data_IF_321511427272
#
_entry.id   IF_321511427272
#
_cell.length_a   1.000
_cell.length_b   1.000
_cell.length_c   1.000
_cell.angle_alpha   90.00
_cell.angle_beta   90.00
_cell.angle_gamma   90.00
#
_symmetry.space_group_name_H-M   'P 1'
#
loop_
_entity.id
_entity.type
_entity.pdbx_description
1 polymer ?
#
# COMPACT_ATOMS: atom_id res chain seq x y z
N UNK A 1 58.65 -35.41 -12.65
CA UNK A 1 57.39 -34.54 -12.37
C UNK A 1 56.66 -34.83 -11.29
N UNK A 2 56.84 -34.39 -9.93
CA UNK A 2 55.91 -35.60 -8.98
C UNK A 2 54.40 -35.13 -9.11
N UNK A 3 53.55 -35.86 -9.06
CA UNK A 3 51.96 -35.57 -8.75
C UNK A 3 51.75 -36.47 -7.30
N UNK A 4 51.26 -35.18 -6.46
CA UNK A 4 50.78 -35.71 -4.81
C UNK A 4 49.32 -35.45 -5.01
N UNK A 5 48.41 -36.39 -4.92
CA UNK A 5 47.53 -36.24 -4.39
C UNK A 5 47.09 -35.92 -2.80
N UNK A 6 46.00 -35.47 -2.78
CA UNK A 6 45.53 -35.36 -1.08
C UNK A 6 44.51 -36.14 -0.92
N UNK A 7 44.65 -36.93 -0.08
CA UNK A 7 43.48 -38.18 0.72
C UNK A 7 41.93 -38.18 0.44
N UNK A 8 41.41 -39.10 0.67
CA UNK A 8 40.43 -39.60 0.68
C UNK A 8 39.50 -39.58 1.74
N UNK A 9 38.82 -38.82 1.98
CA UNK A 9 37.66 -38.39 3.41
C UNK A 9 36.38 -38.62 2.48
N UNK A 10 35.97 -39.76 3.01
CA UNK A 10 34.42 -40.51 3.33
C UNK A 10 33.34 -39.53 2.90
N UNK A 11 32.70 -39.97 2.00
CA UNK A 11 31.78 -39.36 1.96
C UNK A 11 30.66 -40.07 2.57
N UNK A 12 29.71 -39.21 3.71
CA UNK A 12 28.73 -39.31 4.61
C UNK A 12 27.49 -38.85 4.38
N UNK A 13 26.90 -39.14 2.76
CA UNK A 13 25.57 -38.90 2.90
C UNK A 13 24.64 -39.36 3.65
N UNK A 14 24.50 -38.72 4.68
CA UNK A 14 23.20 -39.37 5.93
C UNK A 14 22.92 -37.42 5.73
N UNK A 15 21.24 -37.56 5.98
CA UNK A 15 20.37 -36.46 5.81
C UNK A 15 20.88 -35.49 7.70
N UNK A 16 21.00 -34.48 7.58
CA UNK A 16 21.30 -33.88 8.35
C UNK A 16 20.15 -33.37 9.54
N UNK A 17 19.87 -34.73 10.33
CA UNK A 17 18.52 -34.50 11.16
C UNK A 17 19.35 -33.77 12.30
N UNK A 18 19.94 -32.98 12.78
CA UNK A 18 20.63 -31.85 13.69
C UNK A 18 19.27 -31.31 14.20
N UNK A 19 18.85 -31.00 15.19
CA UNK A 19 17.72 -29.92 15.47
C UNK A 19 18.44 -28.86 16.09
N UNK A 20 19.42 -28.46 14.99
CA UNK A 20 19.87 -27.22 15.15
C UNK A 20 18.67 -26.02 14.68
N UNK A 21 18.11 -25.78 15.58
CA UNK A 21 17.00 -24.46 15.31
C UNK A 21 17.83 -23.45 14.71
N UNK A 22 17.46 -22.86 13.27
CA UNK A 22 17.81 -22.18 12.43
C UNK A 22 18.01 -20.92 12.97
N UNK A 23 18.53 -20.91 13.46
CA UNK A 23 19.26 -19.39 14.27
C UNK A 23 19.49 -18.79 13.17
N UNK A 24 18.49 -18.10 12.70
CA UNK A 24 19.21 -17.33 11.43
C UNK A 24 19.87 -15.42 11.78
N UNK A 25 20.42 -15.41 12.92
CA UNK A 25 21.73 -14.42 13.33
C UNK A 25 21.57 -13.39 12.13
N UNK A 26 21.35 -13.72 10.66
CA UNK A 26 20.74 -12.25 9.91
C UNK A 26 19.21 -11.72 9.99
N UNK A 27 18.86 -11.54 11.04
CA UNK A 27 18.10 -10.77 11.55
C UNK A 27 17.98 -9.50 10.75
N UNK A 28 17.42 -9.43 8.91
CA UNK A 28 16.99 -8.26 8.77
C UNK A 28 15.82 -7.61 9.02
N UNK A 29 15.07 -7.02 9.58
CA UNK A 29 13.65 -6.18 10.20
C UNK A 29 12.96 -7.19 9.34
N UNK A 30 12.21 -7.67 9.51
CA UNK A 30 11.36 -8.13 9.32
C UNK A 30 9.81 -7.60 9.43
N UNK A 31 8.69 -7.34 8.54
CA UNK A 31 7.41 -6.94 9.70
C UNK A 31 6.89 -7.55 10.47
N UNK A 32 6.98 -6.71 11.48
CA UNK A 32 6.62 -7.00 13.15
C UNK A 32 5.47 -7.69 12.83
N UNK A 33 5.26 -8.95 13.88
CA UNK A 33 3.78 -9.57 14.17
C UNK A 33 2.65 -8.70 14.46
N UNK A 34 2.83 -7.59 15.24
CA UNK A 34 1.53 -6.62 15.65
C UNK A 34 1.14 -6.33 14.20
N UNK A 35 2.15 -6.02 13.02
CA UNK A 35 1.95 -4.89 11.81
C UNK A 35 1.41 -6.11 10.77
N UNK A 36 0.33 -6.82 11.02
CA UNK A 36 -0.08 -8.03 10.00
C UNK A 36 -0.87 -8.51 10.31
N UNK A 37 -2.16 -8.99 9.53
CA UNK A 37 -2.86 -10.03 10.03
C UNK A 37 -1.96 -11.27 9.90
N UNK A 38 -2.65 -12.68 9.85
CA UNK A 38 -2.60 -14.21 9.33
C UNK A 38 -3.10 -14.27 7.74
N UNK A 39 -4.44 -13.67 7.45
CA UNK A 39 -4.63 -13.62 5.79
C UNK A 39 -5.00 -12.44 5.81
N UNK A 40 -4.64 -11.99 4.04
CA UNK A 40 -5.01 -11.13 3.26
C UNK A 40 -5.86 -12.04 1.66
N UNK A 41 -6.16 -10.84 1.21
CA UNK A 41 -6.29 -11.14 -0.37
C UNK A 41 -5.66 -10.68 -1.37
N UNK A 42 -4.33 -11.14 -1.41
CA UNK A 42 -3.74 -10.74 -2.42
C UNK A 42 -2.76 -12.26 -2.69
N UNK A 43 -1.74 -11.94 -3.59
CA UNK A 43 -1.36 -13.02 -4.36
C UNK A 43 0.10 -13.06 -3.52
N UNK A 44 0.38 -12.50 -2.12
CA UNK A 44 1.83 -12.32 -0.99
C UNK A 44 1.08 -12.22 0.32
N UNK A 45 1.86 -12.85 1.15
CA UNK A 45 1.28 -12.85 2.38
C UNK A 45 1.73 -11.57 2.89
N UNK A 46 0.95 -11.02 3.94
CA UNK A 46 1.52 -9.40 4.58
C UNK A 46 3.06 -8.89 4.98
N UNK A 47 3.81 -10.44 5.65
CA UNK A 47 5.02 -10.95 6.26
C UNK A 47 5.99 -10.63 4.79
N UNK A 48 5.87 -10.84 3.95
CA UNK A 48 6.29 -10.79 2.34
C UNK A 48 6.37 -9.45 1.63
N UNK A 49 5.46 -9.11 1.60
CA UNK A 49 4.60 -8.41 0.67
C UNK A 49 4.83 -6.74 1.79
N UNK A 50 5.13 -6.77 3.18
CA UNK A 50 5.10 -5.56 3.77
C UNK A 50 7.19 -5.22 4.81
N UNK A 51 7.56 -6.52 4.53
CA UNK A 51 9.19 -6.69 4.60
C UNK A 51 9.79 -5.76 3.45
N UNK A 52 11.50 -5.93 4.36
CA UNK A 52 12.21 -4.97 3.42
C UNK A 52 12.81 -5.74 2.31
N UNK A 53 12.86 -7.10 2.55
CA UNK A 53 13.18 -8.19 0.79
C UNK A 53 11.99 -7.53 -0.43
N UNK A 54 10.59 -7.67 -0.14
CA UNK A 54 9.38 -7.25 -1.12
C UNK A 54 10.20 -5.85 -1.41
N UNK A 55 10.40 -4.99 -0.37
CA UNK A 55 11.04 -3.46 -0.86
C UNK A 55 12.17 -3.51 -1.41
N UNK A 56 13.12 -4.31 -1.69
CA UNK A 56 14.54 -4.52 -2.11
C UNK A 56 14.29 -5.14 -3.79
N UNK A 57 13.13 -6.06 -3.99
CA UNK A 57 13.12 -7.19 -4.68
C UNK A 57 11.52 -7.32 -4.91
N UNK A 58 10.61 -6.50 -5.40
CA UNK A 58 9.08 -6.22 -5.32
C UNK A 58 8.99 -7.11 -6.56
N UNK A 59 8.15 -8.25 -6.11
CA UNK A 59 7.42 -8.66 -7.30
C UNK A 59 5.91 -8.38 -7.42
N UNK A 60 5.23 -8.78 -8.56
CA UNK A 60 3.45 -8.28 -9.26
C UNK A 60 2.73 -8.56 -7.89
N UNK A 61 2.27 -7.74 -7.47
CA UNK A 61 1.44 -7.19 -6.51
C UNK A 61 0.04 -7.56 -6.79
N UNK A 62 -0.84 -8.57 -6.82
CA UNK A 62 -2.33 -8.58 -7.59
C UNK A 62 -3.49 -8.85 -6.01
N UNK A 63 -4.09 -8.03 -6.24
CA UNK A 63 -5.94 -8.43 -5.20
C UNK A 63 -6.21 -9.37 -6.21
N UNK A 64 -6.80 -10.31 -4.89
CA UNK A 64 -7.45 -11.87 -5.47
C UNK A 64 -8.67 -11.60 -6.50
N UNK A 65 -8.76 -12.02 -7.43
CA UNK A 65 -10.37 -12.25 -8.03
C UNK A 65 -10.82 -10.90 -9.02
N UNK A 66 -9.47 -9.96 -8.72
CA UNK A 66 -10.31 -8.70 -9.67
C UNK A 66 -10.11 -9.06 -11.13
N UNK A 67 -8.66 -9.54 -11.41
CA UNK A 67 -8.14 -9.78 -13.13
C UNK A 67 -9.75 -10.81 -13.67
N UNK A 68 -9.79 -11.53 -13.34
CA UNK A 68 -10.88 -12.46 -13.97
C UNK A 68 -12.27 -11.98 -13.32
N UNK A 69 -12.76 -11.67 -12.58
CA UNK A 69 -13.64 -10.95 -12.47
C UNK A 69 -14.43 -9.51 -13.33
N UNK A 70 -13.16 -8.91 -13.76
CA UNK A 70 -12.97 -7.57 -14.10
C UNK A 70 -12.67 -7.64 -15.84
N UNK A 71 -12.01 -9.45 -16.09
CA UNK A 71 -11.74 -9.58 -17.37
C UNK A 71 -11.63 -8.57 -18.83
N UNK A 72 -13.42 -7.93 -18.58
CA UNK A 72 -13.97 -7.00 -19.50
C UNK A 72 -13.56 -5.67 -19.49
N UNK A 73 -13.15 -4.87 -18.14
CA UNK A 73 -12.76 -3.89 -18.04
C UNK A 73 -11.14 -3.53 -18.72
N UNK A 74 -10.27 -4.90 -18.04
CA UNK A 74 -8.53 -5.23 -18.63
C UNK A 74 -8.62 -4.89 -20.49
N UNK A 75 -9.32 -5.55 -20.97
CA UNK A 75 -9.97 -5.73 -22.25
C UNK A 75 -9.95 -4.42 -22.96
N UNK A 76 -10.76 -3.66 -22.49
CA UNK A 76 -10.98 -2.52 -22.67
C UNK A 76 -9.80 -0.82 -22.48
N UNK A 77 -9.26 -1.65 -21.36
CA UNK A 77 -8.47 -0.49 -21.49
C UNK A 77 -7.33 -0.58 -22.05
N UNK A 78 -6.67 -2.57 -22.36
CA UNK A 78 -5.73 -2.16 -23.19
C UNK A 78 -5.85 -2.19 -25.18
N UNK A 79 -6.75 -2.05 -25.13
CA UNK A 79 -7.53 -1.32 -26.76
C UNK A 79 -7.42 -0.29 -26.65
N UNK A 80 -7.41 0.78 -25.64
CA UNK A 80 -7.93 2.46 -25.46
C UNK A 80 -6.36 3.29 -25.55
N UNK A 81 -6.41 4.06 -26.31
CA UNK A 81 -5.86 5.01 -26.29
C UNK A 81 -4.80 5.35 -25.10
N UNK A 82 -3.88 6.04 -24.97
CA UNK A 82 -3.03 6.07 -23.12
C UNK A 82 -4.57 7.43 -22.86
N UNK A 83 -4.56 8.06 -23.64
CA UNK A 83 -5.50 9.76 -22.90
C UNK A 83 -7.03 9.59 -22.34
N UNK A 84 -7.25 7.87 -23.27
CA UNK A 84 -8.69 7.84 -23.11
C UNK A 84 -8.84 6.72 -21.95
N UNK A 85 -8.09 5.84 -21.57
CA UNK A 85 -7.62 5.17 -20.73
C UNK A 85 -8.56 5.35 -18.69
N UNK A 86 -8.06 6.54 -18.83
CA UNK A 86 -8.86 7.22 -17.44
C UNK A 86 -10.45 7.35 -17.47
N UNK A 87 -10.62 7.58 -18.87
CA UNK A 87 -12.52 8.16 -19.14
C UNK A 87 -13.20 6.39 -19.08
N UNK A 88 -12.32 5.70 -20.01
CA UNK A 88 -13.08 3.87 -19.91
C UNK A 88 -13.17 3.47 -18.93
N UNK A 89 -11.93 3.42 -17.45
CA UNK A 89 -11.89 3.30 -16.45
C UNK A 89 -12.99 4.12 -15.26
N UNK A 90 -13.15 5.06 -15.88
CA UNK A 90 -14.30 5.81 -14.90
C UNK A 90 -15.73 5.50 -15.65
N UNK A 91 -15.94 5.20 -16.65
CA UNK A 91 -17.16 4.82 -17.15
C UNK A 91 -17.79 3.35 -16.68
N UNK A 92 -16.63 2.53 -17.05
CA UNK A 92 -16.73 1.00 -16.38
C UNK A 92 -17.10 1.31 -14.89
N UNK A 93 -16.67 1.89 -13.65
CA UNK A 93 -16.88 2.18 -12.54
C UNK A 93 -18.79 2.47 -12.49
N UNK A 94 -18.29 3.51 -12.90
CA UNK A 94 -19.86 4.47 -13.17
C UNK A 94 -20.97 3.22 -13.76
N UNK A 95 -21.10 2.35 -14.05
CA UNK A 95 -21.94 1.42 -15.11
C UNK A 95 -22.02 0.45 -13.93
N UNK A 96 -20.70 -0.41 -13.46
CA UNK A 96 -20.76 -1.42 -12.97
C UNK A 96 -21.16 -1.76 -11.24
N UNK A 97 -20.91 -0.31 -10.84
CA UNK A 97 -20.96 -0.02 -9.37
C UNK A 97 -22.77 1.37 -9.31
N UNK A 98 -23.62 1.37 -10.74
CA UNK A 98 -24.65 2.16 -10.48
C UNK A 98 -24.62 3.37 -10.37
N UNK A 99 -22.92 4.29 -9.91
CA UNK A 99 -22.72 5.00 -9.30
C UNK A 99 -23.75 6.65 -9.92
N UNK A 100 -24.25 6.57 -10.58
CA UNK A 100 -25.16 7.68 -11.20
C UNK A 100 -26.72 7.09 -10.92
N UNK A 101 -26.81 6.06 -10.36
CA UNK A 101 -28.25 5.61 -9.95
C UNK A 101 -28.27 4.65 -9.23
N UNK A 102 -28.50 5.43 -7.67
CA UNK A 102 -28.29 4.85 -6.24
C UNK A 102 -29.54 3.78 -6.16
N UNK A 103 -30.57 4.86 -6.68
CA UNK A 103 -31.57 3.65 -6.62
C UNK A 103 -32.10 2.42 -7.10
N UNK A 104 -31.11 2.30 -7.89
CA UNK A 104 -31.16 0.55 -8.34
C UNK A 104 -30.37 -0.06 -7.97
N UNK A 105 -29.39 0.00 -6.76
CA UNK A 105 -29.14 -0.29 -5.74
C UNK A 105 -29.39 -0.52 -4.08
N UNK A 106 -30.91 0.23 -4.21
CA UNK A 106 -31.95 -0.27 -3.23
C UNK A 106 -31.87 1.84 -2.94
N UNK A 107 -31.28 2.83 -2.93
CA UNK A 107 -31.71 3.98 -2.32
C UNK A 107 -33.06 4.59 -2.41
N UNK A 108 -33.41 4.77 -1.23
CA UNK A 108 -34.76 5.15 -1.29
C UNK A 108 -34.92 6.99 -0.39
N UNK A 109 -33.90 7.29 -0.88
CA UNK A 109 -34.09 9.36 -0.54
C UNK A 109 -33.98 10.01 0.46
N UNK A 110 -33.49 8.97 1.55
CA UNK A 110 -33.58 9.77 2.83
C UNK A 110 -32.31 10.47 3.07
N UNK A 111 -31.06 10.03 2.28
CA UNK A 111 -29.80 10.60 3.07
C UNK A 111 -28.61 10.77 1.70
N UNK A 112 -28.99 11.65 1.08
CA UNK A 112 -28.30 12.02 -0.22
C UNK A 112 -26.78 12.35 0.02
N UNK A 113 -26.05 12.46 1.26
CA UNK A 113 -24.83 12.74 1.00
C UNK A 113 -24.17 10.94 0.86
N UNK A 114 -24.65 10.21 1.38
CA UNK A 114 -24.25 8.66 1.27
C UNK A 114 -23.87 7.63 -0.58
N UNK A 115 -24.84 8.30 -0.98
CA UNK A 115 -24.64 8.36 -2.91
C UNK A 115 -23.84 8.40 -3.16
N UNK A 116 -22.75 9.43 -3.05
CA UNK A 116 -21.61 10.12 -3.44
C UNK A 116 -20.59 9.15 -2.47
N UNK A 117 -20.68 8.24 -1.45
CA UNK A 117 -19.35 7.51 -0.96
C UNK A 117 -18.69 6.82 -1.70
N UNK A 118 -17.99 7.12 -2.56
CA UNK A 118 -17.96 6.18 -4.05
C UNK A 118 -15.69 6.40 -3.49
N UNK A 119 -15.04 5.70 -4.84
CA UNK A 119 -13.66 5.66 -4.83
C UNK A 119 -13.22 6.99 -4.95
N UNK A 120 -14.05 8.28 -5.42
CA UNK A 120 -12.97 9.17 -6.06
C UNK A 120 -13.18 9.85 -4.57
N UNK A 121 -14.36 10.00 -3.38
CA UNK A 121 -14.62 10.73 -2.81
C UNK A 121 -13.86 10.32 -1.32
N UNK A 122 -12.92 9.05 -1.45
CA UNK A 122 -12.52 8.29 -0.53
C UNK A 122 -11.01 9.04 -0.67
N UNK A 123 -10.42 8.76 -1.92
CA UNK A 123 -9.18 9.73 -2.50
C UNK A 123 -9.15 11.20 -2.28
N UNK A 124 -10.16 11.96 -2.38
CA UNK A 124 -10.37 13.25 -2.48
C UNK A 124 -10.36 13.38 -0.42
N UNK A 125 -11.14 12.56 0.42
CA UNK A 125 -11.36 12.90 1.36
C UNK A 125 -9.70 12.38 2.69
N UNK A 126 -9.27 11.35 2.05
CA UNK A 126 -7.57 11.58 2.05
C UNK A 126 -6.64 12.38 1.69
N UNK A 127 -6.77 13.12 0.93
CA UNK A 127 -5.53 14.51 0.71
C UNK A 127 -6.07 15.73 1.62
N UNK A 128 -7.58 15.68 1.99
CA UNK A 128 -7.88 16.96 3.37
C UNK A 128 -7.60 16.28 4.82
N UNK A 129 -7.62 14.96 5.01
CA UNK A 129 -8.05 14.56 6.24
C UNK A 129 -7.25 13.04 6.43
N UNK A 130 -5.95 12.56 6.12
CA UNK A 130 -6.00 11.17 6.44
C UNK A 130 -6.28 10.43 7.77
N UNK A 131 -6.76 11.08 8.92
CA UNK A 131 -7.54 10.65 9.98
C UNK A 131 -8.55 10.86 9.92
N UNK A 132 -9.08 11.05 8.87
CA UNK A 132 -10.87 10.96 8.36
C UNK A 132 -11.64 9.98 8.37
N UNK A 133 -12.63 9.93 8.24
CA UNK A 133 -13.37 8.81 7.87
C UNK A 133 -13.08 7.67 6.37
N UNK A 134 -12.69 8.84 5.59
CA UNK A 134 -12.40 8.61 4.13
C UNK A 134 -11.01 7.65 4.68
N UNK A 135 -10.53 8.41 5.67
CA UNK A 135 -9.19 7.39 5.90
C UNK A 135 -8.83 6.29 6.39
N UNK A 136 -10.03 6.24 7.31
CA UNK A 136 -10.50 5.11 8.06
C UNK A 136 -10.63 3.84 7.04
N UNK A 137 -11.60 4.36 6.46
CA UNK A 137 -11.98 3.43 5.34
C UNK A 137 -10.84 2.72 3.89
N UNK A 138 -10.09 3.88 3.61
CA UNK A 138 -8.54 3.45 3.16
C UNK A 138 -8.04 2.48 3.88
N UNK A 139 -7.51 2.99 5.18
CA UNK A 139 -6.40 2.12 5.98
C UNK A 139 -7.05 0.66 6.17
N UNK A 140 -8.61 0.54 6.49
CA UNK A 140 -9.34 -0.91 6.61
C UNK A 140 -8.97 -1.47 4.87
N UNK A 141 -9.49 -0.88 4.00
CA UNK A 141 -9.40 -1.45 2.94
C UNK A 141 -7.84 -2.25 2.82
N UNK A 142 -7.04 -1.57 3.00
CA UNK A 142 -5.20 -2.25 3.31
C UNK A 142 -5.31 -3.20 4.08
N UNK A 143 -5.61 -3.45 4.93
CA UNK A 143 -5.78 -3.94 5.96
C UNK A 143 -6.33 -5.55 5.78
N UNK A 144 -7.74 -5.22 4.86
CA UNK A 144 -8.64 -6.30 4.37
C UNK A 144 -7.36 -6.71 3.34
N UNK A 145 -7.30 -6.18 2.44
CA UNK A 145 -6.15 -6.84 0.96
C UNK A 145 -4.83 -7.27 1.35
N UNK A 146 -4.01 -6.23 1.55
CA UNK A 146 -2.76 -6.61 1.83
C UNK A 146 -1.94 -6.81 3.41
N UNK A 147 -2.68 -7.04 4.25
CA UNK A 147 -3.19 -7.80 5.93
C UNK A 147 -1.97 -6.86 6.72
N UNK A 148 -1.86 -5.23 6.31
CA UNK A 148 -0.83 -4.65 7.10
C UNK A 148 -2.28 -3.95 7.74
N UNK A 149 -1.80 -3.74 9.13
CA UNK A 149 -2.75 -3.44 10.23
C UNK A 149 -2.05 -2.19 10.44
N UNK A 150 -3.03 -0.62 10.51
CA UNK A 150 -3.12 0.79 10.44
C UNK A 150 -2.14 0.78 11.93
N UNK A 151 -1.12 1.72 11.62
CA UNK A 151 -0.59 2.53 13.27
C UNK A 151 -1.08 3.45 13.58
N UNK A 152 -1.73 4.20 12.76
CA UNK A 152 -1.84 5.56 13.35
C UNK A 152 -3.33 5.86 12.94
N UNK A 153 -4.14 6.54 13.48
CA UNK A 153 -5.80 6.96 12.98
C UNK A 153 -5.94 8.59 13.64
N UNK A 154 -5.38 9.34 13.92
CA UNK A 154 -5.62 10.27 14.86
C UNK A 154 -5.20 10.57 16.22
N UNK A 155 -4.69 9.21 16.65
CA UNK A 155 -3.97 8.49 18.02
C UNK A 155 -3.03 7.12 17.26
N UNK A 156 -2.14 6.69 18.45
CA UNK A 156 -1.50 5.65 17.70
C UNK A 156 -2.55 3.95 18.00
N UNK A 157 -2.43 2.88 16.97
CA UNK A 157 -3.78 2.17 17.00
C UNK A 157 -2.58 0.87 17.56
N UNK A 158 -2.15 1.19 18.77
CA UNK A 158 -0.89 -0.15 18.84
C UNK A 158 -2.00 -1.26 19.83
N UNK A 159 -2.78 -0.90 20.33
CA UNK A 159 -3.73 -1.39 21.29
C UNK A 159 -5.29 -2.05 20.42
N UNK A 160 -5.07 -3.21 19.44
CA UNK A 160 -6.47 -3.53 19.45
C UNK A 160 -7.75 -3.55 19.92
N UNK A 161 -7.23 -3.81 21.80
CA UNK A 161 -8.73 -3.81 22.34
C UNK A 161 -8.78 -1.69 23.29
N UNK A 162 -7.77 -0.86 22.55
CA UNK A 162 -7.39 0.36 23.39
C UNK A 162 -8.97 1.40 23.16
N UNK A 163 -9.37 2.38 23.34
CA UNK A 163 -10.51 3.03 22.81
C UNK A 163 -9.53 4.03 21.44
N UNK A 164 -8.54 4.48 21.06
CA UNK A 164 -8.10 4.75 19.68
C UNK A 164 -8.37 3.70 18.52
N UNK A 165 -8.39 2.15 19.16
CA UNK A 165 -8.68 1.21 17.74
C UNK A 165 -10.16 1.12 17.48
N UNK A 166 -11.16 1.14 18.75
CA UNK A 166 -12.32 1.00 18.78
C UNK A 166 -12.88 2.30 17.80
N UNK A 167 -12.58 3.80 17.95
CA UNK A 167 -13.14 4.82 17.61
C UNK A 167 -12.31 4.81 15.90
N UNK A 168 -11.23 4.08 15.57
CA UNK A 168 -11.09 3.93 13.89
C UNK A 168 -11.93 2.82 13.40
N UNK A 169 -12.40 1.52 14.03
CA UNK A 169 -13.18 0.86 13.51
C UNK A 169 -14.41 1.65 13.53
N UNK A 170 -15.07 2.18 14.40
CA UNK A 170 -16.40 2.73 14.10
C UNK A 170 -16.13 3.60 13.57
N UNK A 171 -15.45 5.03 12.97
CA UNK A 171 -15.51 5.37 11.44
C UNK A 171 -15.03 4.85 10.44
N UNK A 172 -14.50 4.04 10.45
CA UNK A 172 -14.26 2.56 9.03
C UNK A 172 -15.50 2.13 8.79
N UNK A 173 -16.30 1.39 9.69
CA UNK A 173 -17.49 1.00 10.04
C UNK A 173 -19.20 2.58 9.29
N UNK A 174 -18.48 3.32 9.70
CA UNK A 174 -19.55 4.10 9.30
C UNK A 174 -19.23 4.66 7.94
N UNK A 175 -17.85 4.49 7.79
CA UNK A 175 -17.39 4.65 6.22
C UNK A 175 -18.27 4.14 5.28
N UNK A 176 -17.86 2.85 5.75
CA UNK A 176 -18.50 1.47 4.58
C UNK A 176 -19.73 1.27 4.56
N UNK A 177 -20.83 1.35 5.97
CA UNK A 177 -21.59 0.94 5.81
C UNK A 177 -22.37 1.79 4.80
N UNK A 178 -23.54 0.93 4.35
CA UNK A 178 -24.79 1.52 2.93
C UNK A 178 -23.35 1.91 1.88
N UNK A 179 -22.53 1.86 1.64
CA UNK A 179 -21.83 1.95 0.66
C UNK A 179 -21.84 1.28 -0.78
N UNK A 180 -21.73 1.69 -1.88
CA UNK A 180 -22.48 0.40 -2.73
C UNK A 180 -20.85 -0.18 -3.37
N UNK A 181 -20.70 -1.70 -2.71
CA UNK A 181 -19.56 -2.11 -2.71
C UNK A 181 -18.30 -1.32 -3.23
N UNK A 182 -17.99 -0.57 -2.17
CA UNK A 182 -16.65 0.77 -1.97
C UNK A 182 -15.15 0.30 -2.22
N UNK A 183 -15.15 -1.13 -1.34
CA UNK A 183 -14.02 -2.10 -1.55
C UNK A 183 -13.45 -2.30 -2.57
N UNK A 184 -14.55 -2.87 -3.42
CA UNK A 184 -14.09 -3.91 -4.92
C UNK A 184 -14.03 -2.16 -5.75
N UNK A 185 -14.68 -0.99 -5.95
CA UNK A 185 -14.17 0.29 -6.40
C UNK A 185 -12.66 -0.01 -5.99
N UNK A 186 -12.20 0.78 -4.79
CA UNK A 186 -10.82 0.53 -5.01
C UNK A 186 -9.91 -0.34 -4.88
N UNK A 187 -10.02 -1.76 -4.83
CA UNK A 187 -9.35 -2.80 -5.70
C UNK A 187 -9.19 -2.70 -7.15
N UNK A 188 -10.18 -2.27 -7.87
CA UNK A 188 -10.15 -1.07 -9.11
C UNK A 188 -8.98 -0.47 -9.57
N UNK A 189 -9.54 0.77 -8.61
CA UNK A 189 -8.16 1.98 -8.73
C UNK A 189 -7.12 1.31 -8.78
N UNK A 190 -6.67 0.44 -7.68
CA UNK A 190 -5.18 -0.12 -7.08
C UNK A 190 -4.78 -1.14 -8.30
N UNK A 191 -5.66 -1.69 -9.18
CA UNK A 191 -5.40 -2.42 -10.16
C UNK A 191 -5.17 -1.77 -11.78
N UNK A 192 -6.16 -0.58 -11.85
CA UNK A 192 -5.90 0.55 -13.06
C UNK A 192 -4.48 1.03 -12.35
N UNK A 193 -4.11 1.93 -11.37
CA UNK A 193 -2.83 2.11 -11.20
C UNK A 193 -1.77 1.29 -11.58
N UNK A 194 -1.54 -0.11 -11.38
CA UNK A 194 -0.57 -0.64 -11.51
C UNK A 194 -0.82 -0.95 -13.11
N UNK A 195 -1.53 -1.25 -13.77
CA UNK A 195 -1.79 -1.70 -15.10
C UNK A 195 -1.08 0.24 -15.42
N UNK A 196 -1.21 0.97 -15.47
CA UNK A 196 -1.08 2.65 -15.87
C UNK A 196 0.45 2.52 -15.68
N UNK A 197 0.78 1.91 -14.45
CA UNK A 197 2.45 2.01 -14.08
C UNK A 197 2.90 1.48 -15.08
N UNK A 198 3.02 -0.06 -15.36
CA UNK A 198 3.55 -1.22 -16.34
C UNK A 198 3.85 -0.54 -17.40
N UNK A 199 2.35 0.03 -17.94
CA UNK A 199 2.73 0.70 -19.49
C UNK A 199 3.50 1.83 -19.28
N UNK A 200 3.31 2.93 -18.46
CA UNK A 200 4.20 3.71 -18.57
C UNK A 200 5.59 3.94 -18.38
N UNK A 201 5.75 2.78 -17.38
CA UNK A 201 7.33 2.37 -16.52
C UNK A 201 7.66 1.30 -16.76
N UNK A 202 7.71 0.29 -17.98
CA UNK A 202 8.18 -1.55 -17.96
C UNK A 202 8.78 -1.46 -17.55
N UNK A 203 10.17 -1.14 -17.37
CA UNK A 203 11.63 -1.67 -16.89
C UNK A 203 11.68 -0.85 -15.53
N UNK A 204 11.14 -0.23 -15.06
CA UNK A 204 10.82 0.44 -13.12
C UNK A 204 10.84 -0.60 -12.28
N UNK A 205 10.97 -0.64 -11.68
CA UNK A 205 10.80 -1.28 -10.32
C UNK A 205 10.61 -0.05 -9.03
N UNK A 206 10.88 0.80 -9.06
CA UNK A 206 10.82 1.73 -8.05
C UNK A 206 10.97 3.03 -8.61
N UNK A 207 10.32 4.23 -7.10
CA UNK A 207 10.41 5.46 -8.00
C UNK A 207 10.77 5.99 -6.48
N UNK A 208 12.19 7.04 -6.33
CA UNK A 208 11.95 7.63 -5.19
C UNK A 208 11.29 8.43 -4.26
N UNK A 209 10.49 8.83 -3.56
CA UNK A 209 9.83 9.34 -3.05
C UNK A 209 10.07 9.79 -1.93
N UNK A 210 9.24 11.41 -1.60
CA UNK A 210 9.63 12.19 -0.09
C UNK A 210 8.78 12.56 0.37
N UNK A 211 8.64 12.58 2.28
CA UNK A 211 8.47 12.61 2.78
C UNK A 211 8.26 13.78 3.76
N UNK A 212 7.94 15.12 4.13
CA UNK A 212 8.13 15.56 5.22
C UNK A 212 7.42 14.98 6.20
N UNK A 213 8.72 15.29 7.64
CA UNK A 213 7.90 15.24 9.06
C UNK A 213 8.93 15.84 10.10
N UNK A 214 8.12 16.05 11.43
CA UNK A 214 7.98 17.03 12.10
C UNK A 214 9.06 16.14 13.04
N UNK A 215 8.75 14.74 13.50
CA UNK A 215 9.76 14.11 14.48
C UNK A 215 9.75 13.10 13.75
N UNK A 216 10.95 12.40 13.82
CA UNK A 216 10.88 10.41 13.50
C UNK A 216 10.33 9.89 14.57
N UNK A 217 10.19 10.26 16.03
CA UNK A 217 9.59 10.10 17.31
C UNK A 217 8.29 9.21 16.37
N UNK A 218 7.67 10.15 15.90
CA UNK A 218 6.01 9.68 14.99
C UNK A 218 6.06 8.81 14.04
N UNK A 219 7.29 7.89 14.18
CA UNK A 219 7.25 6.79 13.39
C UNK A 219 7.82 5.63 14.30
N UNK A 220 6.97 4.51 14.06
CA UNK A 220 8.32 3.12 14.57
C UNK A 220 9.47 3.21 14.26
N UNK A 221 10.33 2.93 14.81
CA UNK A 221 11.72 2.59 14.25
C UNK A 221 12.29 1.22 14.75
N UNK A 222 12.14 0.81 13.62
CA UNK A 222 12.92 -0.95 13.41
C UNK A 222 14.48 -0.97 14.06
N UNK A 223 14.77 -0.30 13.53
CA UNK A 223 16.53 -0.49 13.41
C UNK A 223 16.91 0.91 12.54
N UNK A 224 18.24 1.41 13.42
CA UNK A 224 18.83 2.25 13.17
C UNK A 224 20.50 2.15 12.53
N UNK A 225 20.74 2.39 11.38
CA UNK A 225 21.93 2.24 10.70
C UNK A 225 23.12 3.93 10.63
N UNK A 226 23.78 3.73 10.19
CA UNK A 226 25.11 4.72 9.59
C UNK A 226 24.74 5.67 8.82
N UNK A 227 25.12 6.98 8.95
CA UNK A 227 24.84 7.99 7.85
C UNK A 227 22.90 8.25 7.68
N UNK A 228 21.92 8.45 8.70
CA UNK A 228 20.87 8.50 8.30
C UNK A 228 19.96 7.92 8.01
N UNK A 229 20.47 6.27 7.69
CA UNK A 229 19.82 5.61 7.35
C UNK A 229 19.11 4.87 8.55
N UNK A 230 17.69 4.65 8.37
CA UNK A 230 16.81 4.12 9.00
C UNK A 230 15.67 2.78 8.38
N UNK A 231 15.72 1.80 9.56
CA UNK A 231 14.45 1.55 9.01
C UNK A 231 13.08 1.75 9.68
N UNK A 232 12.22 2.22 9.42
CA UNK A 232 11.04 2.47 10.16
C UNK A 232 9.84 1.90 9.68
N UNK A 233 8.77 1.63 10.29
CA UNK A 233 7.48 1.20 9.82
C UNK A 233 6.76 2.10 9.53
N UNK A 234 6.22 2.27 8.61
CA UNK A 234 5.12 3.45 7.92
C UNK A 234 3.66 2.63 8.26
N UNK A 235 2.75 4.08 8.03
CA UNK A 235 1.31 3.34 8.35
C UNK A 235 1.24 2.40 7.01
N UNK A 236 -0.18 1.60 7.63
CA UNK A 236 -0.75 0.90 6.15
C UNK A 236 -1.02 1.66 5.01
N UNK A 237 -1.08 2.63 5.01
CA UNK A 237 -1.42 3.82 3.90
C UNK A 237 -1.08 5.23 4.27
N UNK A 238 0.28 5.75 3.00
CA UNK A 238 0.63 7.27 3.74
C UNK A 238 0.66 8.26 2.17
N UNK A 239 0.69 9.05 2.66
CA UNK A 239 0.95 10.05 1.75
C UNK A 239 2.35 10.16 1.02
N UNK A 240 3.26 10.63 -0.09
CA UNK A 240 4.16 10.82 -0.28
C UNK A 240 4.39 11.94 -1.62
N UNK A 241 5.26 12.52 -1.81
CA UNK A 241 5.69 13.39 -2.96
C UNK A 241 6.73 12.76 -3.88
N UNK A 242 6.58 13.43 -4.93
CA UNK A 242 8.12 12.99 -5.82
C UNK A 242 9.20 14.35 -5.62
N UNK A 243 8.72 15.92 -5.54
CA UNK A 243 9.41 16.55 -5.15
C UNK A 243 9.79 16.97 -3.72
N UNK A 244 11.31 16.80 -3.57
CA UNK A 244 11.55 17.15 -2.51
C UNK A 244 11.51 18.08 -1.84
N UNK A 245 11.97 19.41 -2.57
CA UNK A 245 11.30 20.88 -2.33
C UNK A 245 9.72 21.02 -1.57
N UNK A 246 8.34 20.42 -2.48
CA UNK A 246 7.61 20.36 -2.07
C UNK A 246 7.45 19.29 -0.49
N UNK A 247 8.60 18.26 -0.05
CA UNK A 247 8.39 17.81 1.38
C UNK A 247 9.24 18.18 1.92
N UNK A 248 10.11 19.51 2.36
CA UNK A 248 9.99 20.55 2.80
C UNK A 248 8.91 21.34 2.96
N UNK A 249 8.25 21.46 2.76
CA UNK A 249 6.85 22.40 3.14
C UNK A 249 6.38 22.02 4.81
N UNK A 250 6.61 20.32 4.72
CA UNK A 250 6.04 19.54 6.28
C UNK A 250 6.97 19.06 7.07
N UNK A 251 7.76 19.73 7.38
CA UNK A 251 7.92 19.66 8.99
C UNK A 251 10.05 19.72 9.27
N UNK A 252 10.32 19.12 9.50
CA UNK A 252 12.12 19.34 10.20
C UNK A 252 13.06 18.65 9.48
N UNK A 253 12.26 17.52 8.92
CA UNK A 253 13.53 16.31 8.73
C UNK A 253 12.30 15.91 7.30
N UNK A 254 13.14 15.38 6.34
CA UNK A 254 12.67 14.71 4.77
C UNK A 254 13.30 13.10 5.00
N UNK A 255 12.23 12.18 5.05
CA UNK A 255 12.61 10.81 4.14
C UNK A 255 12.33 10.72 3.05
N UNK A 256 13.71 10.35 2.61
CA UNK A 256 13.45 9.88 1.29
C UNK A 256 13.69 8.39 1.33
N UNK A 257 12.51 7.83 0.20
CA UNK A 257 12.20 6.38 0.29
C UNK A 257 12.06 6.03 -1.44
N UNK A 258 12.75 4.86 -1.18
CA UNK A 258 12.68 3.88 -2.87
C UNK A 258 11.51 2.83 -2.79
N UNK A 259 10.60 3.49 -3.57
CA UNK A 259 9.10 2.59 -3.67
C UNK A 259 8.73 1.71 -4.16
N UNK A 260 8.63 0.74 -4.26
CA UNK A 260 8.13 0.00 -4.82
C UNK A 260 6.92 0.37 -5.92
N UNK A 261 6.89 0.19 -7.30
CA UNK A 261 5.77 1.14 -8.08
C UNK A 261 4.39 0.12 -8.04
N UNK A 262 4.75 -1.08 -7.36
CA UNK A 262 3.99 -2.35 -6.92
C UNK A 262 2.80 -2.02 -5.42
N UNK A 263 3.43 -1.00 -4.95
CA UNK A 263 3.37 -0.14 -3.66
C UNK A 263 2.07 1.20 -3.70
N UNK A 264 2.25 1.68 -5.30
CA UNK A 264 1.58 3.36 -5.27
C UNK A 264 -0.26 2.63 -5.18
N UNK A 265 -0.66 2.85 -4.89
CA UNK A 265 -2.07 2.97 -4.65
C UNK A 265 -3.08 3.78 -5.33
N UNK A 266 -2.50 5.09 -5.39
CA UNK A 266 -3.23 6.03 -6.46
C UNK A 266 -1.66 6.99 -6.27
N UNK A 267 -1.95 7.83 -7.32
CA UNK A 267 -0.75 9.34 -7.92
C UNK A 267 -1.96 10.25 -8.21
N UNK A 268 -1.51 11.60 -8.38
CA UNK A 268 -2.73 12.65 -8.96
C UNK A 268 -2.48 12.84 -10.21
N UNK A 269 -1.67 12.39 -10.89
CA UNK A 269 -1.84 12.14 -12.70
C UNK A 269 -2.94 11.27 -13.07
N UNK A 270 -3.22 9.80 -12.20
CA UNK A 270 -3.71 8.58 -12.56
C UNK A 270 -5.05 9.20 -12.69
N UNK A 271 -5.85 9.90 -12.26
CA UNK A 271 -7.09 10.09 -12.56
C UNK A 271 -7.80 11.94 -12.57
N UNK A 272 -7.49 12.69 -13.92
CA UNK A 272 -8.09 13.77 -13.84
C UNK A 272 -9.20 14.60 -13.04
N UNK A 273 -8.94 15.26 -12.54
CA UNK A 273 -10.32 16.09 -11.90
C UNK A 273 -10.65 15.10 -10.34
N UNK A 274 -9.75 13.95 -10.11
CA UNK A 274 -10.29 12.92 -8.95
C UNK A 274 -8.95 14.17 -7.71
N UNK A 275 -8.21 14.70 -7.29
CA UNK A 275 -7.33 15.01 -6.95
C UNK A 275 -6.84 16.44 -8.00
N UNK A 276 -6.83 17.63 -6.89
CA UNK A 276 -6.55 18.84 -7.83
C UNK A 276 -5.37 18.94 -6.62
N UNK A 277 -3.93 18.48 -6.90
CA UNK A 277 -2.53 19.14 -6.26
C UNK A 277 -1.75 18.43 -6.55
N UNK A 278 -0.53 18.71 -6.11
CA UNK A 278 0.84 18.64 -6.95
C UNK A 278 1.36 17.15 -6.44
N UNK A 279 1.30 16.37 -7.08
CA UNK A 279 2.17 14.75 -7.72
C UNK A 279 1.90 14.26 -6.23
N UNK A 280 0.94 14.37 -5.53
CA UNK A 280 0.88 13.08 -4.27
C UNK A 280 0.64 11.84 -4.96
N UNK A 281 1.01 11.08 -3.88
CA UNK A 281 1.15 9.83 -3.82
C UNK A 281 0.94 8.80 -2.88
N UNK A 282 -0.02 8.26 -2.69
CA UNK A 282 -0.67 7.58 -1.82
C UNK A 282 -0.20 5.85 -1.75
N UNK A 283 0.86 5.63 -0.96
CA UNK A 283 1.55 4.40 -0.98
C UNK A 283 1.00 3.35 0.33
N UNK A 284 0.73 2.28 -0.69
CA UNK A 284 0.49 1.01 0.82
C UNK A 284 1.98 1.15 1.71
N UNK A 285 2.23 1.26 2.87
CA UNK A 285 3.11 0.99 3.96
C UNK A 285 3.52 -0.76 4.32
N UNK A 286 4.62 -0.80 5.03
CA UNK A 286 5.35 -1.63 5.16
C UNK A 286 6.31 -1.50 6.23
N UNK A 287 7.72 -2.24 6.20
CA UNK A 287 8.59 -1.93 6.95
C UNK A 287 9.82 -1.41 5.99
N UNK A 288 10.34 -0.11 5.57
CA UNK A 288 10.85 -0.01 4.46
C UNK A 288 12.51 0.81 5.45
N UNK A 289 13.19 1.06 4.24
CA UNK A 289 14.57 1.63 4.40
C UNK A 289 14.03 2.91 4.21
N UNK A 290 14.83 4.03 4.80
CA UNK A 290 14.84 5.39 4.75
C UNK A 290 16.11 6.49 4.79
N UNK A 291 15.86 7.10 4.08
CA UNK A 291 17.30 7.79 3.89
C UNK A 291 16.83 9.57 5.06
N UNK A 292 16.89 9.83 6.49
CA UNK A 292 16.60 11.08 6.64
C UNK A 292 17.53 11.73 6.71
N UNK A 293 17.14 13.19 6.50
CA UNK A 293 18.08 14.61 5.66
C UNK A 293 17.31 15.20 6.69
N UNK A 294 17.96 16.31 7.00
CA UNK A 294 17.52 17.22 7.74
C UNK A 294 17.31 18.46 6.48
N UNK A 295 16.16 19.56 6.41
CA UNK A 295 15.45 20.81 5.59
C UNK A 295 16.98 21.24 5.28
#
# INVERSE_FOLDING_TARGET
MKITEPPNSANNDGPDNSPTICRGDDKVPSLPRSARLPINRCNLPAVVLGGLTYQQHPSPLLIDGVAELHADLFRRLNAAAPEARAEVFRDYLTVHFQLEWPEQMGFTGHKKSRTKANYSKMIRGWSFDSDSREGAVLKGWVESRFGLVPRYHGQPLRDPGGDAYIRYMEMRSQGLYGTNALEAQLDLVYSFCQLELALRHPTARHVTLYRGVNRMADHEVLAKGARGQHIILLNNISSFTHSRERACEFGDYILAVEIPLTKIFFHCGLLPGVLQGEDEFLVIGGAVNVTLSTI
#
